data_IF_147382460764
#
_entry.id   IF_147382460764
#
_cell.length_a   1.000
_cell.length_b   1.000
_cell.length_c   1.000
_cell.angle_alpha   90.00
_cell.angle_beta   90.00
_cell.angle_gamma   90.00
#
_symmetry.space_group_name_H-M   'P 1'
#
loop_
_entity.id
_entity.type
_entity.pdbx_description
1 polymer ?
#
# COMPACT_ATOMS: atom_id res chain seq x y z
N UNK A 1 0.44 5.21 23.65
CA UNK A 1 1.67 5.92 22.48
C UNK A 1 1.96 4.85 21.59
N UNK A 2 1.70 5.55 20.50
CA UNK A 2 2.39 4.62 19.21
C UNK A 2 3.46 4.73 19.17
N UNK A 3 4.64 3.62 19.05
CA UNK A 3 5.86 3.58 19.05
C UNK A 3 5.71 2.65 17.82
N UNK A 4 6.76 3.46 17.05
CA UNK A 4 7.14 2.87 15.72
C UNK A 4 8.79 2.38 15.88
N UNK A 5 9.20 1.12 15.58
CA UNK A 5 10.79 0.83 16.34
C UNK A 5 11.36 1.29 14.53
N UNK A 6 12.32 1.90 14.82
CA UNK A 6 12.91 2.35 13.78
C UNK A 6 14.27 1.76 13.34
N UNK A 7 13.72 0.66 12.96
CA UNK A 7 14.50 -0.42 12.58
C UNK A 7 15.07 -0.14 11.52
N UNK A 8 16.05 0.23 10.90
CA UNK A 8 16.09 0.29 8.88
C UNK A 8 17.00 -0.92 8.93
N UNK A 9 17.17 -1.49 9.17
CA UNK A 9 18.06 -3.27 9.32
C UNK A 9 17.38 -4.24 8.66
N UNK A 10 15.83 -4.23 8.49
CA UNK A 10 14.99 -4.97 8.26
C UNK A 10 13.55 -4.66 7.65
N UNK A 11 13.67 -3.98 6.46
CA UNK A 11 12.86 -3.28 5.71
C UNK A 11 11.84 -4.33 5.38
N UNK A 12 11.25 -4.74 5.90
CA UNK A 12 10.46 -6.07 4.80
C UNK A 12 10.03 -5.44 3.73
N UNK A 13 9.62 -5.97 2.59
CA UNK A 13 8.95 -5.67 1.84
C UNK A 13 7.67 -5.83 2.09
N UNK A 14 6.49 -4.91 1.49
CA UNK A 14 5.04 -4.92 2.07
C UNK A 14 4.64 -4.94 0.74
N UNK A 15 4.04 -6.46 -0.23
CA UNK A 15 2.97 -6.26 -0.83
C UNK A 15 1.56 -5.77 -0.83
N UNK A 16 1.34 -5.40 -1.90
CA UNK A 16 -0.16 -4.79 -2.01
C UNK A 16 -0.95 -5.38 -3.15
N UNK A 17 -2.19 -5.70 -2.95
CA UNK A 17 -3.20 -6.48 -3.57
C UNK A 17 -4.04 -5.85 -3.65
N UNK A 18 -4.85 -5.27 -4.73
CA UNK A 18 -6.29 -4.35 -4.55
C UNK A 18 -6.50 -4.30 -6.05
N UNK A 19 -8.08 -4.44 -5.79
CA UNK A 19 -9.23 -4.02 -7.21
C UNK A 19 -9.40 -2.76 -7.27
N UNK A 20 -9.70 -1.89 -7.84
CA UNK A 20 -10.27 -1.17 -8.14
C UNK A 20 -11.90 -1.07 -8.35
N UNK A 21 -12.52 -0.33 -8.20
CA UNK A 21 -14.26 -0.23 -8.16
C UNK A 21 -14.92 -0.17 -9.75
N UNK A 22 -15.73 -0.06 -10.25
CA UNK A 22 -15.76 0.40 -11.22
C UNK A 22 -16.19 1.98 -11.49
N UNK A 23 -16.71 2.53 -10.46
CA UNK A 23 -16.49 3.97 -10.21
C UNK A 23 -15.56 4.62 -9.86
N UNK A 24 -14.44 4.25 -9.89
CA UNK A 24 -12.60 4.45 -10.19
C UNK A 24 -12.45 5.03 -8.60
N UNK A 25 -13.63 5.16 -7.37
CA UNK A 25 -13.26 5.81 -6.62
C UNK A 25 -13.10 4.83 -4.81
N UNK A 26 -12.89 3.69 -5.15
CA UNK A 26 -12.73 2.70 -4.29
C UNK A 26 -11.53 1.84 -4.41
N UNK A 27 -10.40 1.47 -4.26
CA UNK A 27 -9.88 -0.05 -3.95
C UNK A 27 -9.83 -0.34 -2.53
N UNK A 28 -10.14 -1.85 -2.98
CA UNK A 28 -10.51 -3.08 -1.69
C UNK A 28 -8.88 -3.90 -1.90
N UNK A 29 -8.14 -3.91 -1.05
CA UNK A 29 -7.40 -4.90 -0.96
C UNK A 29 -6.69 -5.49 0.16
N UNK A 30 -5.67 -6.63 0.15
CA UNK A 30 -4.66 -6.41 1.09
C UNK A 30 -3.43 -6.10 0.94
N UNK A 31 -2.62 -6.19 2.38
CA UNK A 31 -1.25 -6.33 2.01
C UNK A 31 -1.09 -7.44 3.19
N UNK A 32 0.43 -7.55 2.51
CA UNK A 32 1.28 -8.96 3.08
C UNK A 32 3.11 -8.22 3.51
N UNK A 33 3.43 -8.58 4.48
CA UNK A 33 5.12 -8.92 4.69
C UNK A 33 5.18 -10.79 4.83
N UNK A 34 5.52 -10.67 3.83
CA UNK A 34 5.52 -12.57 3.35
C UNK A 34 6.68 -12.97 4.89
N UNK A 35 5.19 -14.21 5.82
CA UNK A 35 6.38 -14.62 7.00
C UNK A 35 5.99 -13.77 8.05
N UNK A 36 5.42 -12.76 8.04
CA UNK A 36 5.21 -11.93 9.06
C UNK A 36 3.79 -11.26 9.43
N UNK A 37 3.21 -10.67 8.56
CA UNK A 37 1.61 -10.40 8.65
C UNK A 37 0.99 -10.16 7.59
N UNK A 38 -0.10 -9.70 7.55
CA UNK A 38 -0.91 -9.34 6.64
C UNK A 38 -2.45 -9.17 6.53
N UNK A 39 -3.11 -8.09 6.18
CA UNK A 39 -4.37 -7.20 6.46
C UNK A 39 -4.94 -7.31 5.03
N UNK A 40 -6.10 -6.61 5.48
CA UNK A 40 -7.28 -5.59 4.90
C UNK A 40 -6.85 -4.69 4.57
N UNK A 41 -7.19 -3.59 3.59
CA UNK A 41 -7.53 -1.82 3.51
C UNK A 41 -8.72 -2.02 2.39
N UNK A 42 -9.58 -0.81 2.68
CA UNK A 42 -10.63 0.38 1.83
C UNK A 42 -10.25 1.70 1.67
N UNK A 43 -9.43 1.69 0.63
CA UNK A 43 -9.39 3.03 0.13
C UNK A 43 -10.18 3.98 -0.44
N UNK A 44 -10.74 5.04 -0.18
CA UNK A 44 -11.47 5.99 -0.48
C UNK A 44 -10.97 6.98 -1.15
N UNK A 45 -11.01 7.26 -2.67
CA UNK A 45 -11.13 7.95 -3.23
C UNK A 45 -11.57 9.40 -3.93
N UNK A 46 -11.51 10.41 -3.65
CA UNK A 46 -12.66 11.76 -4.47
C UNK A 46 -12.48 11.21 -5.99
N UNK A 47 -13.90 11.02 -6.14
CA UNK A 47 -14.27 11.49 -7.57
C UNK A 47 -13.71 12.78 -8.30
N UNK A 48 -12.44 12.73 -8.85
CA UNK A 48 -11.95 14.30 -9.27
C UNK A 48 -10.47 14.56 -10.04
N UNK A 49 -9.59 13.50 -9.74
CA UNK A 49 -8.17 12.97 -9.76
C UNK A 49 -8.02 11.70 -10.53
N UNK A 50 -7.51 10.98 -11.53
CA UNK A 50 -6.96 9.83 -11.38
C UNK A 50 -5.56 10.18 -11.65
N UNK A 51 -5.61 10.45 -10.38
CA UNK A 51 -3.78 10.58 -10.17
C UNK A 51 -3.10 9.34 -10.38
N UNK A 52 -2.60 9.63 -11.60
CA UNK A 52 -1.70 7.87 -12.02
C UNK A 52 -0.77 8.12 -11.16
N UNK A 53 0.07 7.69 -9.66
CA UNK A 53 1.10 8.20 -9.29
C UNK A 53 1.61 6.39 -9.50
N UNK A 54 1.51 5.96 -10.48
CA UNK A 54 2.85 4.96 -10.50
C UNK A 54 4.21 5.45 -10.09
N UNK A 55 3.99 5.21 -8.76
CA UNK A 55 5.75 5.54 -8.30
C UNK A 55 6.46 4.35 -8.52
N UNK A 56 7.29 4.34 -9.37
CA UNK A 56 8.79 3.49 -9.47
C UNK A 56 9.38 2.88 -8.72
N UNK A 57 8.85 2.77 -7.61
CA UNK A 57 10.17 2.73 -6.57
C UNK A 57 11.50 2.29 -7.21
N UNK A 58 12.51 3.79 -7.06
CA UNK A 58 13.75 3.54 -7.53
C UNK A 58 14.44 3.07 -6.50
N UNK A 59 14.99 1.73 -6.85
CA UNK A 59 16.06 0.87 -6.43
C UNK A 59 16.98 2.01 -6.49
N UNK A 60 17.72 2.76 -4.77
CA UNK A 60 18.79 3.31 -4.79
C UNK A 60 20.09 2.71 -5.80
N UNK A 61 21.20 2.14 -6.61
CA UNK A 61 22.19 1.55 -6.54
C UNK A 61 23.40 2.18 -5.57
#
# INVERSE_FOLDING_TARGET
MKTYDNVKRNAHAIEYDGVLNGDATEIEGAWRITGYWSGTFLMIRSAGKAVSVFRKAVEQV
#
